data_IF_797232537988
#
_entry.id   IF_797232537988
#
_cell.length_a   1.000
_cell.length_b   1.000
_cell.length_c   1.000
_cell.angle_alpha   90.00
_cell.angle_beta   90.00
_cell.angle_gamma   90.00
#
_symmetry.space_group_name_H-M   'P 1'
#
loop_
_entity.id
_entity.type
_entity.pdbx_description
1 polymer ?
#
# COMPACT_ATOMS: atom_id res chain seq x y z
N UNK A 1 33.86 -19.17 26.56
CA UNK A 1 33.92 -17.61 26.12
C UNK A 1 32.85 -17.46 25.17
N UNK A 2 31.80 -16.47 25.94
CA UNK A 2 30.32 -16.27 24.78
C UNK A 2 30.71 -15.61 23.89
N UNK A 3 30.62 -15.91 22.57
CA UNK A 3 30.68 -15.43 21.13
C UNK A 3 29.40 -14.01 21.10
N UNK A 4 30.17 -12.52 21.43
CA UNK A 4 29.09 -11.54 21.11
C UNK A 4 28.89 -12.43 19.71
N UNK A 5 27.34 -12.27 19.85
CA UNK A 5 26.78 -12.47 17.99
C UNK A 5 27.08 -11.03 17.60
N UNK A 6 27.45 -11.27 16.35
CA UNK A 6 27.80 -9.66 15.60
C UNK A 6 26.36 -9.23 15.32
N UNK A 7 26.19 -7.73 15.94
CA UNK A 7 25.42 -6.98 15.03
C UNK A 7 25.40 -6.85 13.53
N UNK A 8 24.69 -7.45 13.02
CA UNK A 8 24.63 -7.37 11.19
C UNK A 8 24.08 -5.88 11.27
N UNK A 9 25.16 -4.91 10.79
CA UNK A 9 24.71 -3.79 10.49
C UNK A 9 24.01 -3.58 9.38
N UNK A 10 23.80 -4.28 8.43
CA UNK A 10 22.36 -4.61 7.66
C UNK A 10 21.12 -5.56 8.34
N UNK A 11 20.45 -4.63 8.65
CA UNK A 11 18.96 -6.18 8.84
C UNK A 11 18.54 -6.54 7.99
N UNK A 12 17.60 -7.55 8.05
CA UNK A 12 16.91 -8.17 6.97
C UNK A 12 15.64 -7.37 6.55
N UNK A 13 15.43 -7.29 5.42
CA UNK A 13 15.02 -5.99 3.92
C UNK A 13 14.26 -6.77 2.84
N UNK A 14 13.66 -6.34 2.51
CA UNK A 14 12.90 -6.82 1.33
C UNK A 14 11.98 -7.69 1.29
N UNK A 15 11.31 -8.25 2.05
CA UNK A 15 10.43 -9.00 2.36
C UNK A 15 8.94 -8.40 2.25
N UNK A 16 9.13 -7.78 1.46
CA UNK A 16 7.66 -6.96 1.14
C UNK A 16 7.00 -7.78 0.24
N UNK A 17 6.72 -9.21 -0.34
CA UNK A 17 6.23 -9.98 -0.92
C UNK A 17 4.86 -10.54 0.52
N UNK A 18 5.66 -10.35 1.69
CA UNK A 18 4.65 -11.09 2.62
C UNK A 18 3.88 -10.16 3.31
N UNK A 19 4.00 -8.82 3.36
CA UNK A 19 3.13 -7.47 3.89
C UNK A 19 1.87 -7.84 2.77
N UNK A 20 0.92 -7.49 4.34
CA UNK A 20 -0.16 -7.61 3.59
C UNK A 20 -1.24 -6.56 3.11
N UNK A 21 -0.04 -4.90 3.01
CA UNK A 21 -0.42 -3.52 2.69
C UNK A 21 0.48 -3.87 0.68
N UNK A 22 1.45 -4.51 1.06
CA UNK A 22 1.41 -4.76 -0.42
C UNK A 22 0.86 -6.02 -1.25
N UNK A 23 0.16 -6.92 -0.64
CA UNK A 23 -0.49 -7.98 -1.50
C UNK A 23 -2.31 -7.20 -2.07
N UNK A 24 -2.57 -6.69 -0.87
CA UNK A 24 -3.79 -5.29 -0.84
C UNK A 24 -3.30 -4.19 -1.94
N UNK A 25 -2.38 -3.89 -1.80
CA UNK A 25 -2.00 -2.09 -3.13
C UNK A 25 -1.50 -3.13 -4.30
N UNK A 26 -1.30 -4.51 -4.46
CA UNK A 26 -1.31 -5.54 -5.88
C UNK A 26 -2.23 -5.62 -6.06
N UNK A 27 -3.79 -5.96 -5.33
CA UNK A 27 -4.83 -6.59 -6.08
C UNK A 27 -5.12 -4.50 -6.69
N UNK A 28 -5.31 -3.92 -5.60
CA UNK A 28 -5.61 -2.41 -5.88
C UNK A 28 -5.83 -2.22 -7.42
N UNK A 29 -4.06 -2.15 -7.89
CA UNK A 29 -3.78 -1.97 -9.02
C UNK A 29 -4.37 -2.79 -10.07
N UNK A 30 -4.30 -3.71 -9.77
CA UNK A 30 -4.86 -5.11 -11.42
C UNK A 30 -5.63 -4.63 -11.08
N UNK A 31 -6.79 -4.48 -10.47
CA UNK A 31 -8.38 -4.42 -10.34
C UNK A 31 -8.36 -2.33 -10.91
N UNK A 32 -7.27 -1.78 -10.72
CA UNK A 32 -7.77 -0.57 -11.43
C UNK A 32 -7.12 -0.31 -12.67
N UNK A 33 -6.24 -1.04 -13.06
CA UNK A 33 -6.16 -1.68 -14.65
C UNK A 33 -7.41 -2.15 -15.71
N UNK A 34 -7.99 -3.04 -14.87
CA UNK A 34 -8.92 -3.61 -15.66
C UNK A 34 -10.18 -2.65 -15.22
N UNK A 35 -10.60 -2.09 -14.35
CA UNK A 35 -11.62 -0.85 -14.48
C UNK A 35 -11.75 0.11 -15.37
N UNK A 36 -9.97 0.84 -15.38
CA UNK A 36 -10.09 1.67 -15.98
C UNK A 36 -10.31 1.12 -17.66
N UNK A 37 -10.07 0.07 -18.14
CA UNK A 37 -10.13 -0.80 -19.30
C UNK A 37 -11.63 -0.70 -19.91
N UNK A 38 -12.44 -1.15 -18.83
CA UNK A 38 -13.90 -1.53 -18.87
C UNK A 38 -14.77 -0.39 -18.88
N UNK A 39 -14.38 0.37 -18.11
CA UNK A 39 -15.50 1.59 -17.65
C UNK A 39 -14.94 3.14 -17.62
N UNK A 40 -13.27 3.61 -17.89
CA UNK A 40 -12.71 4.54 -18.47
C UNK A 40 -12.43 4.53 -20.01
N UNK A 41 -13.30 4.19 -20.81
CA UNK A 41 -13.00 4.08 -22.27
C UNK A 41 -13.28 5.57 -23.10
N UNK A 42 -12.72 5.91 -23.74
CA UNK A 42 -13.04 6.91 -24.45
C UNK A 42 -13.94 7.76 -24.98
N UNK A 43 -15.03 7.14 -25.53
CA UNK A 43 -16.97 6.96 -24.97
C UNK A 43 -17.30 7.52 -23.85
N UNK A 44 -16.55 6.92 -22.86
CA UNK A 44 -17.44 7.42 -21.75
C UNK A 44 -16.52 8.40 -20.70
N UNK A 45 -15.66 8.65 -20.88
CA UNK A 45 -14.57 9.39 -20.29
C UNK A 45 -13.90 10.36 -21.38
N UNK A 46 -13.68 11.79 -21.03
CA UNK A 46 -13.37 12.92 -21.75
C UNK A 46 -11.93 12.82 -21.71
N UNK A 47 -11.11 12.04 -21.08
CA UNK A 47 -9.97 12.39 -21.13
C UNK A 47 -9.22 11.12 -20.77
N UNK A 48 -8.15 10.90 -21.63
CA UNK A 48 -7.05 9.40 -21.35
C UNK A 48 -6.19 10.13 -20.25
N UNK A 49 -5.76 11.34 -19.92
CA UNK A 49 -5.00 11.59 -18.88
C UNK A 49 -5.64 10.77 -17.48
N UNK A 50 -6.65 11.05 -17.14
CA UNK A 50 -7.60 10.01 -16.52
C UNK A 50 -7.18 8.81 -15.95
N UNK A 51 -7.42 8.68 -16.80
CA UNK A 51 -6.94 6.96 -16.65
C UNK A 51 -5.41 6.56 -16.69
N UNK A 52 -4.71 7.37 -17.35
CA UNK A 52 -3.03 7.09 -16.69
C UNK A 52 -2.83 7.87 -15.33
N UNK A 53 -3.37 8.73 -14.25
CA UNK A 53 -3.58 8.91 -13.33
C UNK A 53 -4.02 8.02 -12.27
N UNK A 54 -5.00 6.93 -12.69
CA UNK A 54 -5.58 6.37 -11.70
C UNK A 54 -3.97 4.53 -11.99
N UNK A 55 -4.00 4.89 -13.27
CA UNK A 55 -3.02 3.60 -12.90
C UNK A 55 -1.70 3.53 -12.15
N UNK A 56 -1.91 5.39 -12.76
CA UNK A 56 -0.14 5.39 -11.99
C UNK A 56 0.05 5.91 -10.56
N UNK A 57 -1.56 6.15 -9.64
CA UNK A 57 -1.55 6.23 -8.35
C UNK A 57 -1.52 5.37 -7.69
N UNK A 58 -2.24 4.12 -8.71
CA UNK A 58 -2.53 2.62 -8.04
C UNK A 58 -1.26 1.72 -8.11
N UNK A 59 -0.42 2.15 -8.96
CA UNK A 59 0.60 1.42 -9.28
C UNK A 59 2.04 2.38 -8.43
N UNK A 60 2.14 3.43 -7.88
CA UNK A 60 3.15 4.41 -6.92
C UNK A 60 2.45 3.74 -5.37
N UNK A 61 1.60 3.47 -5.16
CA UNK A 61 0.80 2.73 -4.13
C UNK A 61 1.59 1.63 -3.58
N UNK A 62 1.87 0.53 -4.87
CA UNK A 62 2.25 -0.62 -4.44
C UNK A 62 4.06 -0.70 -4.69
N UNK A 63 4.19 0.51 -5.40
CA UNK A 63 5.76 0.03 -5.81
C UNK A 63 6.56 1.05 -4.67
N UNK A 64 5.89 1.68 -3.96
CA UNK A 64 6.50 2.93 -2.91
C UNK A 64 6.89 1.21 -1.91
N UNK A 65 5.85 0.48 -1.52
CA UNK A 65 5.84 -0.15 -0.61
C UNK A 65 6.89 -1.00 -0.58
N UNK A 66 7.50 -1.74 -2.01
CA UNK A 66 8.48 -2.50 -1.56
C UNK A 66 9.87 -1.66 -2.20
N UNK A 67 9.49 -0.43 -2.78
CA UNK A 67 10.47 0.05 -2.92
C UNK A 67 11.35 0.45 -1.42
N UNK A 68 10.17 0.85 -0.36
CA UNK A 68 10.24 1.08 0.97
C UNK A 68 10.84 -0.10 1.77
N UNK A 69 10.14 -1.26 1.58
CA UNK A 69 11.08 -2.41 2.00
C UNK A 69 12.57 -2.71 1.51
N UNK A 70 13.13 -2.34 0.47
CA UNK A 70 14.04 -2.87 0.51
C UNK A 70 15.19 -1.98 0.70
N UNK A 71 14.96 -0.60 1.08
CA UNK A 71 15.63 0.62 1.25
C UNK A 71 15.84 0.05 2.75
N UNK A 72 14.79 -0.37 3.91
CA UNK A 72 14.69 -0.49 5.43
C UNK A 72 16.12 -1.01 6.15
N UNK A 73 16.54 -1.76 5.30
CA UNK A 73 18.06 -2.58 5.63
C UNK A 73 19.37 -1.61 5.99
N UNK A 74 19.26 -0.46 5.43
CA UNK A 74 20.14 0.88 5.10
C UNK A 74 19.66 2.74 5.47
N UNK A 75 17.85 2.51 5.14
CA UNK A 75 17.46 3.79 5.87
C UNK A 75 16.21 3.37 6.11
N UNK A 76 15.78 3.69 7.42
CA UNK A 76 14.69 3.70 7.96
C UNK A 76 13.96 5.05 7.89
N UNK A 77 14.21 5.92 7.45
CA UNK A 77 13.77 7.29 7.53
C UNK A 77 13.73 7.23 5.58
N UNK A 78 14.17 6.64 4.94
CA UNK A 78 13.46 6.24 3.45
C UNK A 78 12.40 5.23 3.33
N UNK A 79 12.51 4.72 4.16
CA UNK A 79 11.97 3.23 4.74
C UNK A 79 10.11 4.16 4.43
N UNK A 80 10.43 4.89 5.73
CA UNK A 80 8.69 5.82 6.26
C UNK A 80 8.45 6.56 5.11
N UNK A 81 9.30 7.53 4.72
CA UNK A 81 9.04 8.45 3.42
C UNK A 81 8.25 7.72 2.38
N UNK A 82 8.99 6.68 2.05
CA UNK A 82 8.34 5.58 0.87
C UNK A 82 7.23 5.11 1.28
N UNK A 83 6.57 4.90 2.58
CA UNK A 83 5.17 4.19 2.73
C UNK A 83 4.38 5.07 3.03
N UNK A 84 4.75 6.26 3.40
CA UNK A 84 3.81 7.76 2.90
C UNK A 84 3.41 8.17 1.74
N UNK A 85 4.77 8.16 0.85
CA UNK A 85 4.23 8.33 -0.72
C UNK A 85 2.82 6.66 -1.17
N UNK A 86 3.22 5.97 -0.85
CA UNK A 86 2.49 5.01 -0.77
C UNK A 86 1.15 5.34 -0.92
N UNK A 87 0.96 5.61 1.15
CA UNK A 87 -0.42 5.89 1.56
C UNK A 87 -0.87 7.35 0.31
N UNK A 88 -0.50 8.26 0.14
CA UNK A 88 -0.73 9.47 -0.39
C UNK A 88 -1.46 9.03 -1.77
N UNK A 89 -0.44 8.07 -2.73
CA UNK A 89 -1.35 7.83 -3.82
C UNK A 89 -2.20 6.78 -3.72
N UNK A 90 -2.47 6.07 -2.74
CA UNK A 90 -3.73 5.31 -2.43
C UNK A 90 -4.79 6.68 -2.17
N UNK A 91 -4.47 7.04 -2.03
CA UNK A 91 -5.30 8.62 -1.19
C UNK A 91 -6.21 9.07 -2.49
N UNK A 92 -4.75 9.33 -3.17
CA UNK A 92 -5.26 10.30 -4.39
C UNK A 92 -6.42 9.56 -5.70
N UNK A 93 -5.90 7.73 -5.42
CA UNK A 93 -6.82 7.02 -6.01
C UNK A 93 -8.21 6.79 -5.65
N UNK A 94 -8.01 6.86 -4.44
CA UNK A 94 -9.59 6.80 -3.53
C UNK A 94 -10.35 8.14 -4.14
N UNK A 95 -9.91 9.34 -4.40
CA UNK A 95 -11.03 10.60 -4.78
C UNK A 95 -11.21 10.16 -6.13
N UNK A 96 -10.34 9.75 -6.57
CA UNK A 96 -10.67 8.88 -8.32
C UNK A 96 -11.72 8.52 -8.16
N UNK A 97 -11.93 7.69 -7.70
CA UNK A 97 -13.27 6.41 -7.79
C UNK A 97 -14.36 7.27 -6.71
N UNK A 98 -14.48 7.88 -5.85
CA UNK A 98 -15.31 8.76 -5.56
C UNK A 98 -15.83 9.89 -6.29
N UNK A 99 -14.92 10.76 -7.43
CA UNK A 99 -15.38 11.57 -8.49
C UNK A 99 -16.10 11.09 -9.63
N UNK A 100 -15.34 9.20 -9.66
CA UNK A 100 -15.96 8.84 -10.81
C UNK A 100 -17.56 8.70 -10.55
N UNK A 101 -17.95 8.03 -9.50
CA UNK A 101 -19.16 7.92 -8.84
C UNK A 101 -19.69 9.12 -8.65
N UNK A 102 -19.34 9.98 -8.50
CA UNK A 102 -20.34 11.55 -8.27
C UNK A 102 -20.85 12.22 -9.18
N UNK A 103 -19.85 12.16 -10.42
CA UNK A 103 -19.76 12.85 -11.53
C UNK A 103 -20.63 12.30 -12.60
N UNK A 104 -20.79 11.06 -12.18
CA UNK A 104 -21.80 9.90 -13.38
C UNK A 104 -23.13 9.41 -12.34
N UNK A 105 -23.43 10.34 -11.38
CA UNK A 105 -24.31 9.97 -10.56
C UNK A 105 -24.74 8.47 -9.49
N UNK A 106 -23.91 7.87 -9.52
CA UNK A 106 -23.87 6.43 -9.15
C UNK A 106 -23.84 6.47 -7.82
N UNK A 107 -24.34 5.52 -7.02
CA UNK A 107 -24.57 5.82 -6.06
C UNK A 107 -23.00 5.03 -4.99
N UNK A 108 -22.72 6.09 -3.96
CA UNK A 108 -21.41 5.29 -3.50
C UNK A 108 -22.41 4.77 -2.04
N UNK A 109 -21.07 3.76 -1.70
CA UNK A 109 -21.83 2.75 -0.63
C UNK A 109 -21.44 3.09 0.64
N UNK A 110 -22.42 3.50 1.64
CA UNK A 110 -22.21 3.57 2.81
C UNK A 110 -21.16 2.61 3.94
N UNK A 111 -21.00 2.46 5.05
CA UNK A 111 -19.84 2.04 5.44
C UNK A 111 -20.60 0.79 6.05
N UNK A 112 -22.48 1.15 6.50
CA UNK A 112 -22.93 -0.11 6.89
C UNK A 112 -23.98 -0.75 5.62
N UNK A 113 -23.75 -0.61 4.14
CA UNK A 113 -23.96 -1.32 3.15
C UNK A 113 -23.39 -2.68 3.27
N UNK A 114 -24.48 -3.81 2.88
CA UNK A 114 -24.37 -5.06 2.98
C UNK A 114 -23.04 -5.16 1.83
N UNK A 115 -22.90 -4.79 0.75
CA UNK A 115 -22.05 -5.05 -0.39
C UNK A 115 -20.82 -4.59 0.10
N UNK A 116 -20.70 -3.52 1.03
CA UNK A 116 -19.59 -2.74 1.14
C UNK A 116 -18.89 -3.98 2.42
N UNK A 117 -20.02 -4.42 3.29
CA UNK A 117 -19.26 -5.51 4.49
C UNK A 117 -18.82 -7.06 4.03
N UNK A 118 -19.58 -6.86 2.77
CA UNK A 118 -19.01 -8.63 2.25
C UNK A 118 -17.35 -8.68 1.47
N UNK A 119 -17.89 -7.36 0.85
CA UNK A 119 -16.28 -6.54 0.18
C UNK A 119 -15.36 -6.87 1.40
N UNK A 120 -15.41 -6.30 2.41
CA UNK A 120 -14.45 -6.06 3.57
C UNK A 120 -13.96 -7.65 3.97
N UNK A 121 -15.31 -8.27 4.32
CA UNK A 121 -15.16 -10.29 4.53
C UNK A 121 -14.34 -10.95 3.85
N UNK A 122 -14.05 -10.52 2.49
CA UNK A 122 -13.44 -11.03 1.81
C UNK A 122 -11.73 -10.50 1.87
N UNK A 123 -11.47 -9.11 2.33
CA UNK A 123 -10.17 -9.95 2.87
C UNK A 123 -9.12 -10.79 3.80
N UNK A 124 -10.16 -11.09 4.59
CA UNK A 124 -9.57 -12.01 5.68
C UNK A 124 -9.37 -13.74 4.78
N UNK A 125 -9.70 -13.58 3.64
CA UNK A 125 -9.68 -15.14 3.05
C UNK A 125 -7.74 -15.31 2.87
N UNK A 126 -7.57 -16.15 3.01
CA UNK A 126 -6.37 -16.35 2.42
C UNK A 126 -6.23 -16.92 0.94
N UNK A 127 -5.05 -16.83 0.14
CA UNK A 127 -4.95 -16.63 -0.90
C UNK A 127 -5.37 -15.78 -2.12
N UNK A 128 -5.88 -14.82 -1.40
CA UNK A 128 -7.20 -14.07 -2.07
C UNK A 128 -5.89 -13.31 -3.31
N UNK A 129 -6.80 -12.72 -4.71
CA UNK A 129 -6.57 -12.50 -5.52
C UNK A 129 -7.49 -11.30 -6.27
N UNK A 130 -6.81 -10.34 -7.31
CA UNK A 130 -8.00 -10.03 -7.98
C UNK A 130 -9.32 -10.29 -8.18
N UNK A 131 -8.97 -12.14 -8.62
CA UNK A 131 -10.23 -13.06 -9.13
C UNK A 131 -11.40 -12.56 -8.00
N UNK A 132 -10.55 -12.99 -6.53
CA UNK A 132 -11.71 -12.73 -5.76
C UNK A 132 -12.50 -11.65 -5.14
N UNK A 133 -12.45 -10.88 -6.11
CA UNK A 133 -13.72 -9.96 -6.04
C UNK A 133 -13.72 -9.97 -7.88
N UNK A 134 -13.95 -10.27 -8.69
CA UNK A 134 -13.65 -10.31 -9.82
C UNK A 134 -15.58 -10.21 -10.22
N UNK A 135 -16.85 -11.03 -9.31
CA UNK A 135 -18.11 -10.55 -9.33
C UNK A 135 -18.63 -9.21 -8.96
N UNK A 136 -18.07 -8.44 -8.27
CA UNK A 136 -17.71 -6.64 -8.26
C UNK A 136 -17.80 -5.98 -9.29
N UNK A 137 -16.82 -6.50 -10.52
CA UNK A 137 -16.58 -6.08 -11.34
C UNK A 137 -17.76 -6.09 -12.45
N UNK A 138 -19.15 -6.23 -12.28
CA UNK A 138 -20.12 -6.51 -13.09
C UNK A 138 -20.67 -5.34 -13.68
N UNK A 139 -20.87 -4.22 -13.01
CA UNK A 139 -21.12 -3.09 -13.27
C UNK A 139 -20.43 -1.95 -12.41
N UNK A 140 -20.00 -0.55 -13.13
CA UNK A 140 -19.59 0.64 -12.71
C UNK A 140 -19.22 0.85 -11.58
N UNK A 141 -20.63 0.77 -11.08
CA UNK A 141 -21.18 1.28 -9.74
C UNK A 141 -20.80 0.36 -8.34
N UNK A 142 -20.46 -0.63 -9.01
CA UNK A 142 -19.99 -1.84 -7.82
C UNK A 142 -18.72 -2.20 -7.95
N UNK A 143 -17.97 -1.87 -9.23
CA UNK A 143 -17.00 -1.84 -9.31
C UNK A 143 -16.20 -0.52 -8.52
N UNK A 144 -16.85 0.48 -8.77
CA UNK A 144 -15.84 1.12 -8.00
C UNK A 144 -16.13 1.59 -6.57
N UNK A 145 -16.93 0.81 -5.96
CA UNK A 145 -17.61 1.14 -4.95
C UNK A 145 -16.71 -0.24 -3.94
N UNK A 146 -16.64 -1.23 -4.98
CA UNK A 146 -15.40 -2.59 -3.81
C UNK A 146 -14.13 -1.80 -4.37
N UNK A 147 -13.50 -0.95 -5.21
CA UNK A 147 -12.33 -0.40 -5.17
C UNK A 147 -12.29 0.38 -3.81
N UNK A 148 -13.16 1.28 -3.72
CA UNK A 148 -12.64 1.99 -2.76
C UNK A 148 -12.59 1.36 -1.21
N UNK A 149 -13.41 0.17 -1.30
CA UNK A 149 -13.29 -0.90 0.10
C UNK A 149 -11.92 -1.11 0.17
N UNK A 150 -11.27 -2.02 -0.74
CA UNK A 150 -10.04 -2.26 -1.08
C UNK A 150 -8.84 -1.31 -0.30
N UNK A 151 -8.87 -0.16 -1.17
CA UNK A 151 -8.23 1.07 -1.19
C UNK A 151 -8.19 1.49 0.87
N UNK A 152 -9.48 1.83 1.19
CA UNK A 152 -9.52 1.61 2.47
C UNK A 152 -8.82 0.72 3.44
N UNK A 153 -8.81 -0.07 3.17
CA UNK A 153 -8.39 -1.59 3.72
C UNK A 153 -6.51 -1.43 3.47
N UNK A 154 -5.96 -0.97 1.65
CA UNK A 154 -4.98 -0.72 2.03
C UNK A 154 -4.50 0.16 3.22
N UNK A 155 -5.30 1.24 2.73
CA UNK A 155 -4.72 2.58 3.91
C UNK A 155 -4.58 2.40 5.21
N UNK A 156 -5.59 1.16 5.59
CA UNK A 156 -5.65 1.13 7.13
C UNK A 156 -4.25 -0.02 7.55
N UNK A 157 -3.86 -0.87 6.52
CA UNK A 157 -2.57 -1.62 6.66
C UNK A 157 -1.42 -0.51 6.70
N UNK A 158 -1.61 0.18 6.01
CA UNK A 158 -0.35 0.99 6.05
C UNK A 158 -0.16 2.12 6.76
N UNK A 159 -1.34 2.67 7.57
CA UNK A 159 -1.22 3.37 8.55
C UNK A 159 -0.91 2.49 9.80
N UNK A 160 -1.15 1.73 10.31
CA UNK A 160 -0.70 0.55 11.10
C UNK A 160 1.22 0.36 10.63
N UNK A 161 0.99 0.63 10.17
CA UNK A 161 2.70 0.07 9.15
C UNK A 161 3.62 1.48 9.69
N UNK A 162 2.93 2.32 9.01
CA UNK A 162 3.52 3.71 9.58
C UNK A 162 4.08 4.01 10.96
N UNK A 163 3.20 4.07 11.84
CA UNK A 163 2.47 3.76 13.31
C UNK A 163 3.97 3.06 13.92
N UNK A 164 3.98 1.84 13.43
CA UNK A 164 5.32 0.77 13.51
C UNK A 164 6.43 1.08 13.40
N UNK A 165 6.88 1.79 12.01
CA UNK A 165 7.72 1.81 11.65
C UNK A 165 8.58 3.45 12.43
N UNK A 166 7.55 4.40 12.94
CA UNK A 166 7.75 5.51 13.97
C UNK A 166 8.37 5.22 14.94
N UNK A 167 7.12 4.29 15.63
CA UNK A 167 7.76 4.22 17.09
C UNK A 167 9.44 2.96 17.24
N UNK A 168 9.70 2.27 16.19
CA UNK A 168 10.95 1.80 16.10
C UNK A 168 11.94 2.52 16.13
N UNK A 169 11.72 4.00 14.72
CA UNK A 169 12.65 4.56 14.79
C UNK A 169 12.84 5.41 15.60
N UNK A 170 12.32 5.61 16.90
CA UNK A 170 12.46 6.37 18.34
C UNK A 170 12.98 5.25 19.11
N UNK A 171 12.42 4.16 19.47
CA UNK A 171 13.03 3.46 20.00
C UNK A 171 14.39 2.94 19.80
N UNK A 172 14.73 2.68 18.71
CA UNK A 172 16.07 1.43 17.97
C UNK A 172 16.90 2.51 17.36
N UNK A 173 16.60 3.72 17.36
CA UNK A 173 17.34 4.70 16.18
C UNK A 173 17.87 4.54 15.31
N UNK A 174 18.11 5.17 13.80
CA UNK A 174 18.60 5.26 12.97
C UNK A 174 20.02 4.31 12.85
N UNK A 175 20.16 4.07 11.00
CA UNK A 175 20.90 3.28 10.69
C UNK A 175 22.43 4.30 11.40
N UNK A 176 22.87 5.29 10.94
CA UNK A 176 23.94 6.12 11.84
C UNK A 176 24.05 5.94 12.67
N UNK A 177 22.87 5.69 13.63
CA UNK A 177 23.20 5.72 14.98
C UNK A 177 23.75 4.32 15.59
N UNK A 178 23.07 2.83 14.79
CA UNK A 178 23.96 1.53 14.57
C UNK A 178 24.98 1.37 14.11
N UNK A 179 25.73 2.43 13.64
CA UNK A 179 26.98 2.33 12.45
C UNK A 179 27.44 3.04 13.68
N UNK A 180 27.45 3.91 14.47
CA UNK A 180 28.22 4.63 15.38
C UNK A 180 28.68 3.81 16.53
N UNK A 181 27.79 3.36 16.82
CA UNK A 181 27.77 2.52 18.51
C UNK A 181 28.36 1.09 17.75
N UNK A 182 28.75 0.87 17.06
CA UNK A 182 29.34 -0.43 16.43
C UNK A 182 30.59 0.03 15.92
N UNK A 183 31.26 1.20 15.77
CA UNK A 183 31.90 1.51 15.34
C UNK A 183 32.95 2.17 16.78
N UNK A 184 32.46 2.03 18.00
CA UNK A 184 33.17 2.47 19.32
C UNK A 184 33.40 1.50 19.46
N UNK A 185 32.52 0.19 19.55
CA UNK A 185 32.21 -0.56 20.51
C UNK A 185 33.33 -1.41 19.44
N UNK A 186 34.06 -1.49 18.24
CA UNK A 186 35.58 -2.00 17.83
C UNK A 186 36.60 -1.14 18.66
N UNK A 187 36.57 0.54 18.75
CA UNK A 187 37.59 0.96 18.96
C UNK A 187 38.26 0.78 20.84
N UNK A 188 36.74 0.02 21.22
CA UNK A 188 37.17 0.11 22.65
C UNK A 188 37.28 -1.48 23.12
N UNK A 189 37.68 -2.00 22.51
CA UNK A 189 38.08 -3.30 22.25
C UNK A 189 39.03 -3.76 21.84
N UNK A 190 40.11 -2.52 22.02
CA UNK A 190 41.75 -2.63 21.93
C UNK A 190 42.40 -2.24 22.97
#
# INVERSE_FOLDING_TARGET
>A
MTYKKEENLIQPHGGYRKLLSFQMASIVYDLTVEFCKIYMTYKTNMSNRTVDQMIQAARSGRQNIAEGSQASGTSQKTELKLINVARSSLEELLLDYEDFLRQRKLKQWSKDNLQAREVRELAYKTNRSYMTYETYMSNPEMAANMLICLIHQANYLLDRQIAVLEKNFIEKGGFTERMYKIRKQNRSGF
#
